data_IF_103407833068
#
_entry.id   IF_103407833068
#
_cell.length_a   1.000
_cell.length_b   1.000
_cell.length_c   1.000
_cell.angle_alpha   90.00
_cell.angle_beta   90.00
_cell.angle_gamma   90.00
#
_symmetry.space_group_name_H-M   'P 1'
#
loop_
_entity.id
_entity.type
_entity.pdbx_description
1 polymer ?
#
# COMPACT_ATOMS: atom_id res chain seq x y z
N UNK A 1 -1.48 13.68 -9.60
CA UNK A 1 -0.37 15.12 -9.57
C UNK A 1 -1.35 15.89 -8.19
N UNK A 2 -0.72 17.03 -7.98
CA UNK A 2 -1.46 18.22 -7.88
C UNK A 2 -2.94 18.43 -8.01
N UNK A 3 -2.99 18.81 -9.83
CA UNK A 3 -4.20 19.10 -10.23
C UNK A 3 -5.31 18.13 -9.93
N UNK A 4 -5.33 17.12 -9.48
CA UNK A 4 -6.38 15.84 -9.12
C UNK A 4 -6.36 15.49 -7.97
N UNK A 5 -5.77 16.07 -7.25
CA UNK A 5 -5.98 16.03 -5.53
C UNK A 5 -6.98 16.54 -5.18
N UNK A 6 -7.95 17.79 -5.70
CA UNK A 6 -8.87 18.53 -5.04
C UNK A 6 -10.00 17.42 -5.37
N UNK A 7 -10.17 16.96 -6.81
CA UNK A 7 -11.40 16.43 -6.98
C UNK A 7 -11.19 14.82 -6.25
N UNK A 8 -10.09 14.03 -5.74
CA UNK A 8 -9.71 12.84 -5.28
C UNK A 8 -10.13 12.91 -4.08
N UNK A 9 -9.89 14.26 -3.26
CA UNK A 9 -9.86 14.37 -1.87
C UNK A 9 -11.62 14.77 -1.54
N UNK A 10 -12.34 15.51 -2.54
CA UNK A 10 -14.14 15.53 -2.35
C UNK A 10 -14.53 14.10 -2.82
N UNK A 11 -14.07 12.86 -3.83
CA UNK A 11 -14.84 11.38 -3.71
C UNK A 11 -14.26 11.07 -2.34
N UNK A 12 -12.91 10.75 -1.73
CA UNK A 12 -13.20 10.74 -0.35
C UNK A 12 -13.55 11.23 0.73
N UNK A 13 -14.06 12.57 0.95
CA UNK A 13 -14.97 13.07 2.14
C UNK A 13 -16.84 12.70 1.38
N UNK A 14 -16.48 12.50 0.50
CA UNK A 14 -17.82 11.66 -0.35
C UNK A 14 -18.46 10.75 0.24
N UNK A 15 -17.27 9.49 0.23
CA UNK A 15 -17.34 8.51 1.06
C UNK A 15 -17.52 8.08 2.18
N UNK A 16 -16.73 9.56 3.03
CA UNK A 16 -16.99 8.95 4.41
C UNK A 16 -15.51 8.85 5.05
N UNK A 17 -14.65 9.35 3.96
CA UNK A 17 -13.27 9.09 4.63
C UNK A 17 -12.81 10.79 5.93
N UNK A 18 -12.44 10.79 6.24
CA UNK A 18 -11.72 11.84 6.97
C UNK A 18 -10.05 11.63 6.76
N UNK A 19 -9.62 13.05 6.24
CA UNK A 19 -7.95 13.78 6.39
C UNK A 19 -7.91 13.51 7.86
N UNK A 20 -7.50 12.41 8.32
CA UNK A 20 -6.66 12.54 9.82
C UNK A 20 -5.27 12.30 10.09
N UNK A 21 -4.35 12.80 8.88
CA UNK A 21 -3.02 12.91 9.99
C UNK A 21 -2.19 13.62 8.53
N UNK A 22 -1.00 14.06 9.20
CA UNK A 22 -0.08 14.24 7.69
C UNK A 22 1.66 13.26 8.21
N UNK A 23 2.52 13.43 7.77
CA UNK A 23 3.69 13.27 7.87
C UNK A 23 4.49 13.82 8.44
N UNK A 24 5.26 13.53 9.10
CA UNK A 24 6.23 14.65 9.82
C UNK A 24 7.14 15.29 9.15
N UNK A 25 7.94 14.65 8.13
CA UNK A 25 8.31 15.21 7.24
C UNK A 25 8.61 15.31 5.54
N UNK A 26 7.79 14.74 5.32
CA UNK A 26 7.07 14.37 3.68
C UNK A 26 5.95 14.92 3.41
N UNK A 27 5.28 15.07 2.09
CA UNK A 27 4.15 15.81 1.91
C UNK A 27 3.35 14.35 1.65
N UNK A 28 2.94 13.75 2.47
CA UNK A 28 2.66 12.21 2.96
C UNK A 28 1.30 13.14 3.87
N UNK A 29 0.10 12.41 2.71
CA UNK A 29 -1.23 12.78 3.85
C UNK A 29 -2.00 11.18 4.08
N UNK A 30 -2.46 10.94 5.23
CA UNK A 30 -3.10 9.58 5.71
C UNK A 30 -4.78 10.09 5.84
N UNK A 31 -5.44 9.40 5.19
CA UNK A 31 -6.91 9.35 4.96
C UNK A 31 -7.44 8.07 5.42
N UNK A 32 -8.49 8.27 6.59
CA UNK A 32 -9.30 6.72 7.30
C UNK A 32 -10.61 7.17 7.37
N UNK A 33 -10.87 5.70 7.38
CA UNK A 33 -12.54 5.39 7.64
C UNK A 33 -12.73 4.25 8.24
N UNK A 34 -13.13 3.34 9.48
CA UNK A 34 -13.30 2.39 9.92
C UNK A 34 -11.05 1.71 9.89
N UNK A 35 -11.04 0.99 10.04
CA UNK A 35 -9.42 0.19 9.90
C UNK A 35 -8.81 0.64 8.53
N UNK A 36 -9.66 0.86 7.42
CA UNK A 36 -9.02 1.48 6.09
C UNK A 36 -8.17 2.48 6.35
N UNK A 37 -6.74 2.74 5.84
CA UNK A 37 -6.25 3.67 5.71
C UNK A 37 -6.08 3.88 4.08
N UNK A 38 -5.78 5.16 3.81
CA UNK A 38 -5.48 5.53 2.33
C UNK A 38 -4.28 6.56 2.54
N UNK A 39 -3.16 6.13 1.96
CA UNK A 39 -2.24 7.16 2.19
C UNK A 39 -1.83 7.60 0.67
N UNK A 40 -1.86 8.90 0.69
CA UNK A 40 -1.55 9.98 -0.68
C UNK A 40 -0.15 10.41 -0.23
N UNK A 41 0.40 10.03 -1.37
CA UNK A 41 2.24 10.10 -1.47
C UNK A 41 2.42 11.05 -2.29
N UNK A 42 1.84 12.76 -2.39
CA UNK A 42 2.89 13.71 -3.15
C UNK A 42 4.13 14.04 -3.40
N UNK A 43 4.90 13.61 -2.24
CA UNK A 43 6.17 13.59 -2.20
C UNK A 43 7.24 13.79 -3.54
N UNK A 44 7.90 15.23 -4.17
CA UNK A 44 8.57 14.98 -5.24
C UNK A 44 10.13 13.85 -5.33
N UNK A 45 10.40 13.21 -5.97
CA UNK A 45 11.27 12.56 -6.33
C UNK A 45 11.03 10.70 -6.09
N UNK A 46 9.67 10.82 -4.92
CA UNK A 46 10.13 9.35 -4.31
C UNK A 46 9.06 8.40 -5.45
N UNK A 47 9.42 7.46 -4.73
CA UNK A 47 8.69 6.52 -5.54
C UNK A 47 7.22 6.24 -6.49
N UNK A 48 6.64 6.61 -5.22
CA UNK A 48 5.19 7.24 -5.67
C UNK A 48 4.95 8.51 -7.04
N UNK A 49 5.94 9.23 -6.97
CA UNK A 49 5.88 10.40 -7.97
C UNK A 49 6.37 9.70 -9.43
N UNK A 50 7.69 8.99 -9.23
CA UNK A 50 7.88 8.33 -10.69
C UNK A 50 6.36 6.82 -10.91
N UNK A 51 6.13 6.24 -9.68
CA UNK A 51 4.95 5.40 -10.39
C UNK A 51 3.62 6.21 -10.99
N UNK A 52 3.36 7.00 -10.36
CA UNK A 52 2.64 8.26 -10.89
C UNK A 52 2.86 9.16 -12.36
N UNK A 53 4.43 9.18 -13.07
CA UNK A 53 4.54 9.42 -14.22
C UNK A 53 4.69 8.50 -15.41
N UNK A 54 4.40 7.44 -14.81
CA UNK A 54 4.24 5.97 -15.81
C UNK A 54 2.93 5.79 -16.18
N UNK A 55 2.22 5.57 -14.69
CA UNK A 55 0.80 5.09 -14.78
C UNK A 55 -0.33 5.84 -14.32
N UNK A 56 -0.13 7.23 -13.83
CA UNK A 56 -1.25 8.38 -13.92
C UNK A 56 -2.10 8.04 -12.16
N UNK A 57 -2.79 8.55 -11.81
CA UNK A 57 -3.21 8.32 -10.81
C UNK A 57 -3.46 6.70 -10.03
N UNK A 58 -3.22 6.21 -9.39
CA UNK A 58 -3.21 4.99 -9.43
C UNK A 58 -2.67 4.14 -7.98
N UNK A 59 -2.65 3.13 -7.64
CA UNK A 59 -2.17 2.55 -6.32
C UNK A 59 -0.84 1.89 -6.73
N UNK A 60 -0.50 2.60 -5.55
CA UNK A 60 1.49 2.24 -6.09
C UNK A 60 2.47 1.65 -4.99
N UNK A 61 1.35 0.94 -3.96
CA UNK A 61 1.64 0.27 -2.62
C UNK A 61 0.32 -0.42 -2.00
N UNK A 62 0.54 -1.60 -1.25
CA UNK A 62 -0.14 -1.76 -0.35
C UNK A 62 0.37 -2.29 1.24
N UNK A 63 -0.01 -2.05 1.98
CA UNK A 63 0.63 -2.46 3.43
C UNK A 63 -0.34 -4.10 3.49
N UNK A 64 0.51 -5.39 3.94
CA UNK A 64 -0.50 -6.81 4.04
C UNK A 64 0.30 -6.39 5.65
N UNK A 65 -0.59 -7.05 6.29
CA UNK A 65 -0.86 -7.15 8.26
C UNK A 65 0.17 -8.85 7.88
N UNK A 66 1.10 -8.47 8.79
CA UNK A 66 2.20 -9.77 9.17
C UNK A 66 2.54 -9.65 10.38
N UNK A 67 2.23 -11.47 11.16
CA UNK A 67 2.65 -11.22 12.31
C UNK A 67 4.07 -10.82 13.03
N UNK A 68 5.42 -11.27 12.09
CA UNK A 68 6.43 -11.01 11.86
C UNK A 68 7.56 -10.40 10.89
N UNK A 69 7.32 -9.01 10.31
CA UNK A 69 7.34 -8.70 9.54
C UNK A 69 9.38 -9.31 9.11
N UNK A 70 9.90 -9.40 10.25
CA UNK A 70 11.51 -9.74 10.40
C UNK A 70 11.43 -11.09 9.60
N UNK A 71 10.92 -11.86 9.89
CA UNK A 71 10.18 -13.71 9.02
C UNK A 71 10.18 -13.42 8.04
N UNK A 72 9.41 -12.14 7.54
CA UNK A 72 9.19 -11.63 6.26
C UNK A 72 10.15 -11.33 5.30
N UNK A 73 11.01 -10.42 5.94
CA UNK A 73 12.26 -9.98 4.72
C UNK A 73 13.18 -11.26 5.49
N UNK A 74 13.62 -12.04 6.21
CA UNK A 74 14.25 -13.02 5.99
C UNK A 74 13.80 -14.15 4.68
N UNK A 75 13.07 -14.33 4.77
CA UNK A 75 12.27 -15.47 3.47
C UNK A 75 12.48 -14.83 2.26
N UNK A 76 12.14 -13.46 2.13
CA UNK A 76 12.12 -12.69 0.30
C UNK A 76 13.95 -12.79 0.40
N UNK A 77 14.40 -12.56 0.95
CA UNK A 77 15.82 -12.66 1.05
C UNK A 77 16.36 -14.10 0.30
N UNK A 78 16.14 -15.07 1.45
CA UNK A 78 16.27 -16.26 0.92
C UNK A 78 15.39 -17.12 -0.68
N UNK A 79 14.41 -16.00 -0.77
CA UNK A 79 14.03 -16.62 -2.31
C UNK A 79 14.66 -15.13 -3.90
N UNK A 80 15.53 -14.69 -3.00
CA UNK A 80 16.51 -13.37 -3.80
C UNK A 80 15.36 -12.35 -4.54
N UNK A 81 14.02 -12.38 -3.53
CA UNK A 81 13.40 -10.96 -4.07
C UNK A 81 14.66 -9.55 -3.05
N UNK A 82 15.05 -8.75 -3.25
CA UNK A 82 14.90 -7.81 -2.88
C UNK A 82 14.55 -6.76 -2.11
N UNK A 83 14.90 -6.66 -0.39
CA UNK A 83 13.62 -6.09 0.17
C UNK A 83 14.29 -4.54 0.66
N UNK A 84 13.35 -3.67 0.28
CA UNK A 84 13.62 -2.30 0.60
C UNK A 84 13.16 -1.62 1.73
N UNK A 85 13.60 -0.50 2.49
CA UNK A 85 13.41 0.20 3.49
C UNK A 85 12.58 1.68 3.84
N UNK A 86 12.39 2.16 2.71
CA UNK A 86 12.13 3.45 2.19
C UNK A 86 13.67 3.94 1.33
N UNK A 87 13.69 5.28 1.53
CA UNK A 87 14.38 6.10 1.24
C UNK A 87 15.61 6.57 2.11
N UNK A 88 16.98 5.68 2.33
CA UNK A 88 17.87 5.69 3.06
C UNK A 88 18.14 7.33 3.20
N UNK A 89 17.64 8.40 2.70
CA UNK A 89 18.22 9.67 2.96
C UNK A 89 17.25 10.51 3.60
N UNK A 90 16.05 9.77 3.49
CA UNK A 90 14.71 10.54 4.30
C UNK A 90 14.18 9.58 5.37
N UNK A 91 14.44 8.43 5.67
CA UNK A 91 13.94 7.69 6.82
C UNK A 91 15.01 6.81 7.07
N UNK A 92 14.80 6.83 8.25
CA UNK A 92 15.96 5.65 9.35
C UNK A 92 15.11 4.69 9.99
N UNK A 93 13.68 4.40 9.54
CA UNK A 93 12.58 3.73 10.04
C UNK A 93 11.62 3.24 9.12
N UNK A 94 12.15 3.17 7.75
CA UNK A 94 11.29 2.45 6.68
C UNK A 94 10.42 1.25 7.12
N UNK A 95 9.14 1.59 6.41
CA UNK A 95 9.02 0.05 6.79
C UNK A 95 9.55 -1.15 5.37
N UNK A 96 10.09 -2.33 5.92
CA UNK A 96 10.02 -3.23 4.98
C UNK A 96 9.01 -3.58 3.55
N UNK A 97 9.78 -3.47 2.70
CA UNK A 97 8.93 -3.75 1.70
C UNK A 97 9.95 -4.44 0.37
N UNK A 98 9.28 -5.13 -0.75
CA UNK A 98 9.60 -5.71 -1.77
C UNK A 98 8.59 -4.99 -3.08
N UNK A 99 9.34 -5.21 -4.11
CA UNK A 99 8.02 -4.88 -5.34
C UNK A 99 7.40 -6.38 -5.78
N UNK A 100 6.17 -6.36 -6.18
CA UNK A 100 5.25 -7.44 -6.42
C UNK A 100 5.55 -7.04 -8.25
N UNK A 101 4.97 -8.29 -8.62
CA UNK A 101 5.75 -8.41 -10.32
C UNK A 101 4.62 -7.25 -10.98
N UNK A 102 4.16 -6.85 -10.77
CA UNK A 102 2.87 -5.23 -11.09
C UNK A 102 3.58 -4.19 -11.15
N UNK A 103 4.76 -4.19 -10.24
CA UNK A 103 5.29 -2.95 -9.62
C UNK A 103 4.97 -2.30 -8.99
N UNK A 104 4.15 -2.40 -7.97
CA UNK A 104 4.08 -1.88 -6.84
C UNK A 104 4.45 -2.08 -5.72
N UNK A 105 4.59 -1.30 -4.67
CA UNK A 105 5.17 -2.21 -4.03
C UNK A 105 4.19 -2.50 -2.18
N UNK A 106 4.80 -3.59 -1.92
CA UNK A 106 3.97 -4.43 -0.59
C UNK A 106 5.05 -4.44 0.30
N UNK A 107 4.36 -3.68 1.37
CA UNK A 107 4.98 -3.43 2.86
C UNK A 107 4.36 -4.59 4.03
N UNK A 108 5.34 -4.84 4.48
CA UNK A 108 5.23 -5.70 5.77
C UNK A 108 5.20 -4.76 6.83
N UNK A 109 3.72 -4.73 7.52
CA UNK A 109 3.20 -3.99 8.90
C UNK A 109 3.08 -5.40 9.63
N UNK A 110 3.45 -4.92 10.89
CA UNK A 110 2.83 -5.78 12.20
C UNK A 110 2.17 -4.76 12.72
N UNK A 111 0.57 -5.50 12.62
CA UNK A 111 -0.59 -4.86 13.21
C UNK A 111 -0.12 -4.74 14.85
N UNK A 112 0.10 -5.51 15.24
CA UNK A 112 0.63 -5.24 16.95
C UNK A 112 1.91 -4.95 17.32
N UNK A 113 2.34 -3.80 16.84
CA UNK A 113 3.30 -3.28 17.32
C UNK A 113 3.42 -2.02 17.74
N UNK A 114 4.13 -2.31 19.20
CA UNK A 114 3.86 -1.14 20.14
C UNK A 114 3.84 0.25 20.01
N UNK A 115 4.52 0.78 19.03
CA UNK A 115 4.42 1.71 18.87
C UNK A 115 4.56 1.82 17.07
N UNK A 116 3.19 2.05 16.83
CA UNK A 116 2.78 1.71 15.54
C UNK A 116 3.08 3.02 14.26
N UNK A 117 3.76 2.50 13.51
CA UNK A 117 4.30 3.08 12.31
C UNK A 117 3.33 4.60 11.86
N UNK A 118 2.01 4.91 12.31
CA UNK A 118 1.06 6.09 12.51
C UNK A 118 1.98 7.04 13.03
N UNK A 119 1.80 6.10 14.68
CA UNK A 119 2.21 7.06 15.47
C UNK A 119 3.37 8.29 15.47
N UNK A 120 4.48 6.81 14.73
CA UNK A 120 5.73 7.26 14.57
C UNK A 120 6.28 8.46 13.77
N UNK A 121 5.57 8.51 12.81
CA UNK A 121 5.91 9.10 11.71
C UNK A 121 4.91 9.71 10.68
N UNK A 122 3.34 10.16 11.68
CA UNK A 122 2.36 11.28 11.29
C UNK A 122 2.03 11.86 12.61
N UNK A 123 1.70 13.04 11.89
CA UNK A 123 0.97 13.89 13.01
C UNK A 123 -0.99 13.88 12.58
N UNK A 124 -1.66 13.79 13.97
CA UNK A 124 -2.54 13.82 14.07
C UNK A 124 -3.27 15.32 13.54
N UNK A 125 -4.44 15.27 12.72
CA UNK A 125 -5.08 16.70 12.58
C UNK A 125 -6.62 16.44 13.49
N UNK A 126 -7.02 17.72 13.55
CA UNK A 126 -8.24 17.68 14.35
C UNK A 126 -9.13 17.17 13.82
N UNK A 127 -9.28 16.43 12.68
CA UNK A 127 -10.46 16.07 12.00
C UNK A 127 -11.25 14.85 12.95
N UNK A 128 -12.20 14.83 13.46
CA UNK A 128 -12.79 13.65 13.86
C UNK A 128 -13.24 13.12 12.59
N UNK A 129 -12.75 11.48 12.86
CA UNK A 129 -13.61 9.92 12.15
C UNK A 129 -14.67 10.15 11.84
N UNK A 130 -15.59 10.39 11.29
CA UNK A 130 -16.51 10.79 11.23
C UNK A 130 -17.47 9.52 11.34
N UNK A 131 -19.04 8.68 11.57
CA UNK A 131 -18.96 7.53 11.47
C UNK A 131 -18.66 6.20 10.00
N UNK A 132 -18.74 5.20 10.53
CA UNK A 132 -17.93 4.42 9.81
C UNK A 132 -18.69 3.49 8.50
N UNK A 133 -19.05 3.85 7.28
CA UNK A 133 -19.60 2.84 6.48
C UNK A 133 -18.83 2.00 5.81
N UNK A 134 -17.11 1.84 5.72
CA UNK A 134 -16.33 1.25 5.31
C UNK A 134 -15.51 0.57 6.20
N UNK A 135 -15.56 -0.70 6.59
CA UNK A 135 -14.65 -1.21 7.87
C UNK A 135 -13.74 -1.90 7.78
N UNK A 136 -13.59 -2.39 6.58
CA UNK A 136 -12.27 -3.14 5.85
C UNK A 136 -12.18 -3.43 3.89
N UNK A 137 -10.63 -3.19 3.94
CA UNK A 137 -10.62 -3.94 2.22
C UNK A 137 -11.16 -5.52 2.22
N UNK A 138 -11.68 -5.58 1.35
CA UNK A 138 -12.35 -6.90 1.39
C UNK A 138 -10.94 -7.73 0.38
N UNK A 139 -10.92 -7.02 -0.72
CA UNK A 139 -9.70 -7.43 -2.02
C UNK A 139 -9.32 -6.54 -2.40
N UNK A 140 -8.31 -6.48 -2.93
CA UNK A 140 -7.31 -6.08 -3.95
C UNK A 140 -7.40 -7.12 -5.50
N UNK A 141 -8.17 -6.35 -6.59
CA UNK A 141 -8.13 -6.81 -7.92
C UNK A 141 -6.82 -5.81 -8.39
N UNK A 142 -5.86 -6.72 -9.20
CA UNK A 142 -5.00 -6.45 -9.89
C UNK A 142 -5.37 -6.97 -11.28
N UNK A 143 -5.36 -6.17 -12.30
CA UNK A 143 -4.44 -6.71 -13.96
C UNK A 143 -3.43 -6.97 -14.35
N UNK A 144 -3.13 -7.83 -14.90
CA UNK A 144 -1.72 -7.63 -15.47
C UNK A 144 -1.76 -8.87 -16.65
N UNK A 145 -0.61 -8.98 -17.31
CA UNK A 145 -0.80 -9.92 -18.00
C UNK A 145 -0.20 -10.86 -17.97
N UNK A 146 -0.42 -12.17 -18.85
CA UNK A 146 0.05 -13.35 -18.41
C UNK A 146 1.32 -14.34 -17.73
N UNK A 147 2.34 -13.35 -17.90
CA UNK A 147 3.33 -13.45 -17.43
C UNK A 147 3.46 -13.11 -15.98
N UNK A 148 3.16 -11.92 -16.11
CA UNK A 148 3.13 -11.26 -14.53
C UNK A 148 1.90 -11.79 -13.58
N UNK A 149 0.93 -12.44 -14.13
CA UNK A 149 0.29 -13.76 -13.28
C UNK A 149 0.33 -14.57 -12.73
N UNK A 150 1.53 -15.32 -13.73
CA UNK A 150 2.05 -16.33 -12.75
C UNK A 150 3.12 -16.73 -12.47
N UNK A 151 4.08 -15.06 -12.06
CA UNK A 151 5.23 -14.87 -11.04
C UNK A 151 4.32 -14.28 -10.00
N UNK A 152 3.39 -13.26 -10.04
CA UNK A 152 2.38 -13.00 -8.98
C UNK A 152 1.62 -14.24 -7.77
N UNK A 153 1.75 -14.82 -8.73
CA UNK A 153 1.12 -16.51 -8.20
C UNK A 153 2.54 -17.61 -7.20
N UNK A 154 2.81 -17.46 -8.18
CA UNK A 154 4.56 -17.60 -7.24
C UNK A 154 5.11 -17.19 -6.11
N UNK A 155 5.06 -15.42 -6.12
CA UNK A 155 5.38 -15.02 -4.92
C UNK A 155 4.37 -15.15 -4.08
N UNK A 156 3.00 -14.69 -4.53
CA UNK A 156 1.99 -14.88 -2.97
C UNK A 156 2.35 -16.31 -2.85
N UNK A 157 2.14 -17.71 -3.54
CA UNK A 157 2.54 -18.95 -2.76
C UNK A 157 3.81 -19.30 -2.09
N UNK A 158 5.19 -18.80 -2.40
CA UNK A 158 6.22 -18.84 -2.11
C UNK A 158 6.45 -18.34 -0.91
N UNK A 159 6.31 -16.57 -0.85
CA UNK A 159 6.58 -15.95 0.39
C UNK A 159 5.32 -15.99 0.92
N UNK A 160 4.01 -15.69 0.91
CA UNK A 160 3.14 -15.67 2.04
C UNK A 160 2.62 -16.59 2.10
N UNK A 161 2.57 -18.23 1.70
CA UNK A 161 2.29 -19.36 2.02
C UNK A 161 0.53 -19.31 1.47
N UNK A 162 0.36 -18.78 0.31
CA UNK A 162 -0.96 -18.25 0.07
C UNK A 162 -0.97 -19.76 -0.85
N UNK A 163 -2.52 -20.02 -0.69
CA UNK A 163 -2.63 -21.06 -2.38
C UNK A 163 -3.55 -20.48 -3.34
N UNK A 164 -3.61 -20.72 -4.68
CA UNK A 164 -4.36 -19.75 -5.34
C UNK A 164 -5.93 -20.45 -5.46
N UNK A 165 -6.84 -20.04 -5.66
CA UNK A 165 -7.98 -20.56 -5.52
C UNK A 165 -8.41 -21.23 -7.38
N UNK A 166 -9.23 -21.96 -7.46
CA UNK A 166 -9.33 -22.32 -8.84
C UNK A 166 -9.06 -21.21 -9.62
N UNK A 167 -8.90 -21.01 -10.86
CA UNK A 167 -9.26 -19.97 -11.70
C UNK A 167 -10.21 -19.95 -12.38
N UNK A 168 -11.35 -18.33 -12.52
CA UNK A 168 -12.49 -18.82 -13.02
C UNK A 168 -12.03 -18.06 -14.42
N UNK A 169 -12.01 -18.97 -15.55
CA UNK A 169 -12.25 -19.03 -16.93
C UNK A 169 -12.99 -17.97 -17.14
N UNK A 170 -12.84 -16.43 -17.33
CA UNK A 170 -14.01 -15.32 -17.88
C UNK A 170 -14.10 -15.81 -19.54
N UNK A 171 -14.50 -15.92 -20.29
CA UNK A 171 -15.02 -16.07 -21.64
C UNK A 171 -15.32 -14.60 -22.07
N UNK A 172 -14.58 -13.77 -22.36
CA UNK A 172 -15.08 -12.70 -23.06
C UNK A 172 -15.84 -12.99 -24.84
N UNK A 173 -17.20 -12.56 -24.27
CA UNK A 173 -18.07 -13.19 -25.42
C UNK A 173 -17.88 -12.12 -26.47
N UNK A 174 -16.80 -11.95 -27.31
CA UNK A 174 -16.97 -11.27 -28.49
C UNK A 174 -17.20 -11.59 -29.75
#
# INVERSE_FOLDING_TARGET
GDAEYPKLSAILRGLGFSFTATHKAKHVERWTQGDVNLVFNREDGSFANRYYDLHGLSVCAYGLSVEEPSKMVTRANQLSYPVSYGDPNTDTHGLPAIMGPEGAQLYFVDPNEQSPHWDREFVGNDEAAQNSWIETIDHIAVTMDHEQSLQATLLHKALFNLNPTSPLNVLDPS
#
